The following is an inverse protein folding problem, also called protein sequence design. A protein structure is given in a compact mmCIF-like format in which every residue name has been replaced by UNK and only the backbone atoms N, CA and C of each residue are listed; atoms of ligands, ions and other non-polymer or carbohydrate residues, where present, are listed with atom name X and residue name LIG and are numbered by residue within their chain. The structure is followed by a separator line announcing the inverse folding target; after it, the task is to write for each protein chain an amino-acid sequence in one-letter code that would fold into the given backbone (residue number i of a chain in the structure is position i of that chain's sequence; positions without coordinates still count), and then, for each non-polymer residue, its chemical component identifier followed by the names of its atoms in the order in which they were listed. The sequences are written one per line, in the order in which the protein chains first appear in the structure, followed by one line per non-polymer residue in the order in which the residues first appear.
data_IF_443551515401
#
_entry.id   IF_443551515401
#
_cell.length_a   1.000
_cell.length_b   1.000
_cell.length_c   1.000
_cell.angle_alpha   90.00
_cell.angle_beta   90.00
_cell.angle_gamma   90.00
#
_symmetry.space_group_name_H-M   'P 1'
#
loop_
_entity.id
_entity.type
_entity.pdbx_description
1 polymer ?
#
# COMPACT_ATOMS: atom_id res chain seq x y z
N UNK A 1 -0.35 -22.66 18.44
CA UNK A 1 -0.36 -21.42 17.60
C UNK A 1 -2.36 -20.79 17.65
N UNK A 2 -2.66 -19.45 17.27
CA UNK A 2 -3.89 -19.13 17.65
C UNK A 2 -4.76 -19.59 16.50
N UNK A 3 -4.13 -20.44 15.24
CA UNK A 3 -4.88 -20.72 13.80
C UNK A 3 -4.96 -21.83 14.14
N UNK A 4 -4.46 -22.75 14.80
CA UNK A 4 -4.72 -24.00 15.07
C UNK A 4 -5.56 -24.66 15.72
N UNK A 5 -6.45 -23.46 16.84
CA UNK A 5 -7.58 -23.68 17.91
C UNK A 5 -8.56 -24.44 16.71
N UNK A 6 -9.30 -25.44 16.98
CA UNK A 6 -10.26 -25.72 16.13
C UNK A 6 -11.62 -25.05 16.11
N UNK A 7 -11.61 -24.01 17.52
CA UNK A 7 -13.14 -22.87 17.62
C UNK A 7 -12.11 -21.66 16.67
N UNK A 8 -11.16 -21.40 16.30
CA UNK A 8 -10.75 -20.52 15.81
C UNK A 8 -10.99 -20.92 13.73
N UNK A 9 -10.60 -21.95 13.87
CA UNK A 9 -11.06 -22.72 12.62
C UNK A 9 -11.92 -22.83 12.09
N UNK A 10 -12.98 -23.28 12.82
CA UNK A 10 -14.42 -23.34 12.81
C UNK A 10 -14.58 -21.91 12.00
N UNK A 11 -14.77 -20.98 12.79
CA UNK A 11 -14.90 -19.58 12.55
C UNK A 11 -14.25 -18.70 11.26
N UNK A 12 -13.24 -19.27 10.51
CA UNK A 12 -12.92 -18.79 9.74
C UNK A 12 -12.45 -19.45 8.40
N UNK A 13 -12.91 -21.32 8.40
CA UNK A 13 -12.72 -21.74 7.36
C UNK A 13 -13.78 -22.11 6.25
N UNK A 14 -13.64 -22.03 5.63
CA UNK A 14 -15.00 -22.21 4.38
C UNK A 14 -16.08 -20.49 4.41
N UNK A 15 -15.56 -19.44 5.56
CA UNK A 15 -16.47 -18.52 5.44
C UNK A 15 -15.92 -17.19 4.71
N UNK A 16 -17.28 -16.53 3.59
CA UNK A 16 -16.80 -15.68 3.04
C UNK A 16 -15.72 -15.98 1.90
N UNK A 17 -16.14 -16.87 1.09
CA UNK A 17 -14.79 -17.68 0.40
C UNK A 17 -15.09 -16.54 -1.02
N UNK A 18 -14.27 -16.33 -1.42
CA UNK A 18 -13.71 -15.45 -2.66
C UNK A 18 -12.77 -16.19 -3.30
N UNK A 19 -12.79 -16.67 -4.47
CA UNK A 19 -12.06 -16.99 -5.95
C UNK A 19 -11.45 -16.32 -6.49
N UNK A 20 -10.61 -16.68 -7.57
CA UNK A 20 -9.56 -15.46 -8.03
C UNK A 20 -10.67 -14.81 -9.21
N UNK A 21 -11.22 -15.63 -10.01
CA UNK A 21 -11.87 -15.16 -10.90
C UNK A 21 -13.32 -13.65 -10.48
N UNK A 22 -14.04 -14.36 -9.58
CA UNK A 22 -14.62 -13.23 -8.77
C UNK A 22 -14.02 -12.04 -8.12
N UNK A 23 -12.96 -12.30 -7.69
CA UNK A 23 -12.16 -11.52 -7.30
C UNK A 23 -11.26 -10.26 -8.15
N UNK A 24 -11.01 -11.07 -8.93
CA UNK A 24 -10.60 -10.28 -10.52
C UNK A 24 -11.70 -9.69 -11.00
N UNK A 25 -13.01 -9.64 -11.42
CA UNK A 25 -14.19 -9.42 -11.86
C UNK A 25 -14.65 -8.17 -11.03
N UNK A 26 -14.12 -8.15 -9.66
CA UNK A 26 -14.66 -7.21 -8.84
C UNK A 26 -13.33 -5.92 -8.55
N UNK A 27 -11.93 -6.41 -9.08
CA UNK A 27 -10.99 -5.41 -8.90
C UNK A 27 -10.52 -5.70 -7.30
N UNK A 28 -10.71 -6.29 -6.92
CA UNK A 28 -9.92 -6.60 -5.41
C UNK A 28 -8.52 -6.88 -5.87
N UNK A 29 -7.63 -6.20 -4.75
CA UNK A 29 -6.70 -6.33 -4.56
C UNK A 29 -5.72 -6.71 -3.41
N UNK A 30 -4.38 -6.34 -3.20
CA UNK A 30 -4.17 -6.34 -1.83
C UNK A 30 -4.13 -7.66 -0.69
N UNK A 31 -4.39 -7.85 0.02
CA UNK A 31 -4.33 -9.07 0.96
C UNK A 31 -5.25 -10.25 0.59
N UNK A 32 -6.23 -9.35 0.14
CA UNK A 32 -7.85 -10.19 -0.18
C UNK A 32 -7.73 -10.86 -2.09
N UNK A 33 -6.78 -9.88 -3.11
CA UNK A 33 -6.94 -10.91 -3.97
C UNK A 33 -5.30 -11.80 -3.74
N UNK A 34 -4.45 -11.94 -3.00
CA UNK A 34 -3.66 -12.67 -2.52
C UNK A 34 -4.14 -14.01 -1.53
N UNK A 35 -5.13 -13.70 -1.15
CA UNK A 35 -5.64 -14.77 -0.07
C UNK A 35 -6.44 -15.87 -1.23
N UNK A 36 -7.15 -15.28 -2.52
CA UNK A 36 -7.77 -16.03 -3.64
C UNK A 36 -6.98 -16.44 -4.51
N UNK A 37 -5.42 -16.61 -4.65
CA UNK A 37 -4.78 -17.06 -5.52
C UNK A 37 -4.47 -16.18 -6.21
N UNK A 38 -4.24 -14.80 -6.59
CA UNK A 38 -3.80 -13.46 -7.62
C UNK A 38 -2.23 -13.43 -6.84
N UNK A 39 -1.28 -13.64 -7.65
CA UNK A 39 0.17 -12.94 -7.19
C UNK A 39 0.63 -12.32 -7.79
N UNK A 40 -0.26 -10.75 -7.41
CA UNK A 40 0.11 -9.26 -7.25
C UNK A 40 1.10 -8.54 -6.12
N UNK A 41 1.80 -8.28 -6.27
CA UNK A 41 2.23 -7.16 -5.00
C UNK A 41 3.27 -5.77 -5.63
N UNK A 42 2.29 -4.62 -5.45
CA UNK A 42 2.82 -3.62 -5.99
C UNK A 42 4.11 -3.25 -5.37
N UNK A 43 4.97 -3.67 -4.13
CA UNK A 43 6.03 -3.25 -3.96
C UNK A 43 7.11 -4.31 -4.65
N UNK A 44 6.35 -5.81 -5.04
CA UNK A 44 7.73 -6.30 -6.07
C UNK A 44 7.46 -6.27 -7.27
N UNK A 45 5.94 -5.92 -8.01
CA UNK A 45 5.74 -5.94 -9.61
C UNK A 45 5.66 -4.34 -10.46
N UNK A 46 5.65 -3.20 -9.23
CA UNK A 46 5.44 -2.00 -9.43
C UNK A 46 6.41 -1.35 -8.49
N UNK A 47 7.76 -1.73 -8.50
CA UNK A 47 8.16 -1.24 -7.16
C UNK A 47 8.42 0.13 -7.25
N UNK A 48 8.30 1.27 -5.54
CA UNK A 48 8.43 2.59 -5.91
C UNK A 48 9.38 2.84 -4.72
N UNK A 49 10.06 3.61 -4.39
CA UNK A 49 11.10 4.01 -3.32
C UNK A 49 12.14 3.18 -3.50
N UNK A 50 12.33 2.63 -2.22
CA UNK A 50 13.51 1.56 -2.23
C UNK A 50 13.06 0.17 -2.51
N UNK A 51 11.77 -0.02 -2.81
CA UNK A 51 11.16 -1.47 -2.83
C UNK A 51 11.93 -2.33 -3.73
N UNK A 52 12.30 -2.20 -4.83
CA UNK A 52 13.16 -2.45 -5.89
C UNK A 52 14.69 -3.42 -5.41
N UNK A 53 14.76 -2.65 -4.31
CA UNK A 53 16.28 -2.79 -3.65
C UNK A 53 16.15 -4.13 -2.46
N UNK A 54 14.81 -4.44 -2.71
CA UNK A 54 14.66 -5.56 -1.34
C UNK A 54 14.08 -6.82 -2.44
N UNK A 55 14.06 -8.49 -1.50
CA UNK A 55 13.74 -9.30 -2.67
C UNK A 55 12.43 -9.58 -1.86
N UNK A 56 11.05 -9.57 -2.58
CA UNK A 56 10.36 -9.78 -1.56
C UNK A 56 9.46 -10.71 -2.21
N UNK A 57 8.96 -11.82 -1.81
CA UNK A 57 8.02 -12.92 -1.76
C UNK A 57 6.71 -12.39 -1.14
N UNK A 58 5.50 -12.42 -1.97
CA UNK A 58 4.18 -12.27 -1.40
C UNK A 58 3.59 -13.06 -1.04
N UNK A 59 2.72 -13.33 -0.16
CA UNK A 59 1.99 -13.92 1.01
C UNK A 59 1.00 -14.56 -0.09
N UNK A 60 0.94 -15.52 -0.71
CA UNK A 60 -0.60 -15.84 -1.54
C UNK A 60 -0.70 -17.02 -1.09
N UNK A 61 -2.12 -17.27 -0.62
CA UNK A 61 -2.91 -18.57 -0.17
C UNK A 61 -4.00 -18.56 -1.55
N UNK A 62 -4.81 -19.89 -1.71
CA UNK A 62 -5.21 -20.45 -2.12
C UNK A 62 -6.93 -20.57 -1.56
N UNK A 63 -7.19 -20.57 -0.81
CA UNK A 63 -8.67 -20.95 0.11
C UNK A 63 -9.52 -19.76 -0.41
N UNK A 64 -9.38 -18.60 -0.41
CA UNK A 64 -10.29 -17.49 -0.53
C UNK A 64 -10.97 -16.75 0.89
N UNK A 65 -10.84 -17.64 1.72
CA UNK A 65 -11.82 -17.67 2.57
C UNK A 65 -11.32 -16.75 4.07
N UNK A 66 -11.82 -16.55 4.97
CA UNK A 66 -11.53 -15.40 6.11
C UNK A 66 -10.16 -16.25 6.98
N UNK A 67 -9.88 -17.20 6.51
CA UNK A 67 -8.56 -18.27 6.99
C UNK A 67 -7.48 -18.16 6.64
N UNK A 68 -7.91 -18.12 4.94
CA UNK A 68 -6.51 -17.51 4.01
C UNK A 68 -6.35 -16.21 4.03
N UNK A 69 -7.40 -15.29 4.47
CA UNK A 69 -7.22 -13.44 4.01
C UNK A 69 -5.82 -13.67 5.73
N UNK A 70 -6.12 -14.63 6.72
CA UNK A 70 -5.40 -14.12 8.07
C UNK A 70 -3.85 -14.74 7.95
N UNK A 71 -4.18 -15.59 7.20
CA UNK A 71 -2.41 -16.22 6.95
C UNK A 71 -1.89 -15.57 6.05
N UNK A 72 -2.32 -14.83 5.18
CA UNK A 72 -1.47 -13.70 4.13
C UNK A 72 -0.85 -13.14 5.05
N UNK A 73 -1.76 -12.35 5.86
CA UNK A 73 -1.79 -11.18 7.07
C UNK A 73 -0.38 -11.31 7.92
N UNK A 74 -0.28 -12.90 8.31
CA UNK A 74 0.40 -13.03 9.49
C UNK A 74 1.98 -13.67 8.37
N UNK A 75 1.72 -13.83 7.26
CA UNK A 75 3.27 -13.69 6.59
C UNK A 75 3.52 -12.58 6.30
N UNK A 76 2.81 -11.80 6.29
CA UNK A 76 2.87 -10.23 5.65
C UNK A 76 3.68 -9.63 6.40
N UNK A 77 3.16 -10.03 8.13
CA UNK A 77 3.12 -9.34 9.24
C UNK A 77 5.13 -10.20 9.42
N UNK A 78 5.04 -10.95 9.13
CA UNK A 78 6.92 -11.62 9.16
C UNK A 78 8.12 -11.08 8.40
N UNK A 79 7.29 -10.81 6.89
CA UNK A 79 7.76 -10.33 5.61
C UNK A 79 8.40 -8.75 6.20
N UNK A 80 7.18 -8.16 6.84
CA UNK A 80 7.51 -6.35 7.25
C UNK A 80 8.72 -6.59 8.25
N UNK A 81 8.86 -7.54 9.09
CA UNK A 81 9.85 -7.88 9.91
C UNK A 81 11.15 -7.80 9.51
N UNK A 82 11.13 -8.71 8.51
CA UNK A 82 12.27 -8.54 8.00
C UNK A 82 12.40 -8.16 6.72
N UNK A 83 12.32 -7.07 5.83
CA UNK A 83 12.21 -6.23 5.51
C UNK A 83 12.84 -4.64 6.51
N UNK A 84 12.44 -4.71 7.55
CA UNK A 84 12.97 -3.68 8.26
C UNK A 84 13.97 -3.76 8.73
N UNK A 85 14.60 -5.16 8.88
CA UNK A 85 15.81 -5.45 9.31
C UNK A 85 16.90 -5.75 8.17
N UNK A 86 16.64 -5.73 7.53
CA UNK A 86 17.27 -5.84 5.89
C UNK A 86 17.22 -4.23 5.66
N UNK A 87 16.36 -3.53 6.04
CA UNK A 87 16.69 -1.96 5.91
C UNK A 87 17.48 -1.01 6.65
N UNK A 88 17.55 -1.54 7.56
CA UNK A 88 17.98 -0.86 9.38
C UNK A 88 19.92 -1.23 8.66
N UNK A 89 20.36 -2.66 8.32
CA UNK A 89 21.55 -3.36 7.54
C UNK A 89 22.25 -2.57 6.89
N UNK A 90 21.62 -2.06 5.52
CA UNK A 90 21.82 -0.95 4.12
C UNK A 90 21.55 -0.03 4.31
N UNK A 91 21.57 0.67 5.86
CA UNK A 91 20.71 1.92 5.74
C UNK A 91 21.63 2.93 5.27
N UNK A 92 22.29 3.80 4.20
CA UNK A 92 22.99 4.93 3.88
C UNK A 92 22.76 6.43 4.64
N UNK A 93 24.27 6.71 4.71
CA UNK A 93 24.01 7.89 5.38
C UNK A 93 23.76 8.92 4.47
N UNK A 94 23.14 10.13 4.70
CA UNK A 94 23.17 11.34 3.88
C UNK A 94 21.73 12.11 4.15
N UNK A 95 21.37 12.96 3.94
CA UNK A 95 20.43 13.74 4.11
C UNK A 95 18.92 13.08 3.51
N UNK A 96 17.90 13.17 4.16
CA UNK A 96 16.75 13.12 4.52
C UNK A 96 15.86 13.64 3.64
N UNK A 97 16.06 14.22 3.45
CA UNK A 97 15.12 15.40 2.51
C UNK A 97 16.04 15.95 1.16
N UNK A 98 16.08 16.09 -0.18
CA UNK A 98 16.44 16.08 -1.40
C UNK A 98 16.65 17.66 -1.33
N UNK A 99 17.78 18.32 -1.30
CA UNK A 99 17.84 19.49 -1.65
C UNK A 99 17.07 20.76 -2.61
N UNK A 100 17.10 19.70 -3.54
CA UNK A 100 15.81 20.46 -4.46
C UNK A 100 14.35 20.86 -4.11
N UNK A 101 14.13 19.77 -3.31
CA UNK A 101 12.80 19.73 -2.22
C UNK A 101 12.83 21.17 -1.19
N UNK A 102 14.04 20.96 -0.73
CA UNK A 102 14.39 22.44 -0.24
C UNK A 102 14.43 24.03 -0.40
N UNK A 103 14.09 24.14 -1.83
CA UNK A 103 14.58 24.99 -2.95
C UNK A 103 13.03 25.80 -3.14
N UNK A 104 12.12 25.18 -3.05
CA UNK A 104 10.70 25.64 -3.35
C UNK A 104 10.10 26.66 -1.66
N UNK A 105 10.61 26.55 -0.92
CA UNK A 105 10.29 27.15 0.27
C UNK A 105 11.38 27.87 1.37
N UNK A 106 12.08 28.58 1.01
CA UNK A 106 13.34 28.94 1.67
C UNK A 106 12.95 29.76 2.95
N UNK A 107 11.86 30.40 2.95
CA UNK A 107 11.62 31.26 4.57
C UNK A 107 11.44 29.93 5.50
N UNK A 108 10.96 28.90 5.02
CA UNK A 108 10.03 27.70 6.71
C UNK A 108 11.95 27.06 6.92
N UNK A 109 13.05 27.40 6.49
CA UNK A 109 14.23 26.79 6.84
C UNK A 109 14.93 26.54 7.82
N UNK A 110 14.37 27.13 9.16
CA UNK A 110 14.71 26.91 10.54
C UNK A 110 14.43 26.67 11.49
N UNK A 111 14.11 25.30 11.68
CA UNK A 111 14.16 24.41 12.54
C UNK A 111 13.00 23.50 13.56
N UNK A 112 13.02 22.34 13.61
CA UNK A 112 11.76 21.54 14.46
C UNK A 112 11.06 20.69 12.94
N UNK A 113 10.33 20.19 13.97
CA UNK A 113 9.20 19.29 13.03
C UNK A 113 8.34 20.25 12.05
N UNK A 114 8.67 21.61 12.03
CA UNK A 114 7.93 22.37 10.74
C UNK A 114 8.85 22.33 9.57
N UNK A 115 10.31 22.00 10.04
CA UNK A 115 10.55 21.78 8.72
C UNK A 115 10.73 20.62 7.52
N UNK A 116 10.53 19.41 7.91
CA UNK A 116 9.88 18.03 6.95
C UNK A 116 8.60 18.39 7.12
N UNK A 117 8.00 18.42 7.83
CA UNK A 117 6.23 18.46 7.89
C UNK A 117 5.97 19.80 6.69
N UNK A 118 6.56 20.53 6.72
CA UNK A 118 6.75 21.93 5.76
C UNK A 118 7.24 21.80 4.46
N UNK A 119 7.86 20.74 3.48
CA UNK A 119 8.73 20.64 2.45
C UNK A 119 7.41 19.56 2.05
N UNK A 120 6.90 18.87 2.25
CA UNK A 120 4.97 17.70 2.37
C UNK A 120 3.99 19.44 2.32
N UNK A 121 3.92 20.07 2.93
CA UNK A 121 2.99 21.54 3.05
C UNK A 121 2.55 22.06 2.11
N UNK A 122 3.69 22.16 0.90
CA UNK A 122 4.15 22.91 0.25
C UNK A 122 4.75 22.50 -0.74
N UNK A 123 4.70 21.44 -1.41
CA UNK A 123 4.88 20.59 -2.59
C UNK A 123 3.88 20.82 -3.68
N UNK A 124 4.72 21.75 -4.50
CA UNK A 124 3.23 22.55 -5.62
C UNK A 124 4.01 22.07 -7.34
N UNK A 125 3.07 20.66 -7.33
CA UNK A 125 3.21 20.00 -8.49
C UNK A 125 3.17 20.75 -9.95
N UNK A 126 4.18 20.77 -10.95
CA UNK A 126 3.60 21.34 -12.06
C UNK A 126 2.48 20.93 -12.47
N UNK A 127 1.47 21.92 -13.71
CA UNK A 127 0.33 21.88 -14.01
C UNK A 127 0.31 20.77 -14.96
N UNK A 128 -0.62 19.47 -14.15
CA UNK A 128 -0.79 18.36 -15.32
C UNK A 128 -1.30 17.12 -14.41
N UNK A 129 -1.98 15.87 -14.80
CA UNK A 129 -2.19 14.63 -14.37
C UNK A 129 -1.11 14.24 -13.45
N UNK A 130 -1.00 13.60 -11.98
CA UNK A 130 -0.34 12.79 -11.68
C UNK A 130 -0.91 11.93 -10.93
N UNK A 131 -0.45 10.51 -11.07
CA UNK A 131 -0.91 9.52 -10.46
C UNK A 131 0.09 8.80 -9.65
N UNK A 132 -0.42 8.65 -8.24
CA UNK A 132 0.61 7.66 -7.26
C UNK A 132 -0.10 6.34 -7.22
N UNK A 133 0.97 5.09 -7.42
CA UNK A 133 0.20 3.96 -6.59
C UNK A 133 1.33 3.63 -5.58
N UNK A 134 0.73 3.07 -4.14
CA UNK A 134 1.21 2.40 -3.41
C UNK A 134 0.33 1.05 -2.65
N UNK A 135 1.15 0.42 -3.09
CA UNK A 135 0.26 -0.73 -1.67
C UNK A 135 0.61 -0.65 -0.10
N UNK A 136 -0.83 -0.03 -0.10
CA UNK A 136 -1.33 0.30 1.72
C UNK A 136 -1.55 -1.20 1.72
N UNK A 137 -1.24 -1.29 3.31
CA UNK A 137 -1.72 -2.78 4.30
C UNK A 137 -2.95 -3.50 3.80
N UNK A 138 -4.09 -2.83 3.37
CA UNK A 138 -5.25 -3.03 2.17
C UNK A 138 -5.05 -2.95 1.27
N UNK A 139 -4.07 -3.22 0.28
CA UNK A 139 -3.96 -3.44 -0.88
C UNK A 139 -3.41 -2.07 -2.00
N UNK A 140 -3.76 -2.46 -3.30
CA UNK A 140 -3.13 -1.44 -3.85
C UNK A 140 -4.04 -0.13 -3.95
N UNK A 141 -3.36 1.23 -3.24
CA UNK A 141 -4.38 2.26 -3.55
C UNK A 141 -3.52 3.86 -4.32
N UNK A 142 -4.86 3.89 -5.32
CA UNK A 142 -4.51 4.69 -6.62
C UNK A 142 -4.76 6.32 -6.17
N UNK A 143 -3.94 7.38 -6.01
CA UNK A 143 -4.14 8.97 -5.91
C UNK A 143 -3.83 8.96 -7.07
N UNK A 144 -5.16 10.10 -7.95
CA UNK A 144 -4.91 10.69 -8.96
C UNK A 144 -4.88 12.40 -8.26
N UNK A 145 -4.02 13.19 -8.95
CA UNK A 145 -3.97 14.41 -8.88
C UNK A 145 -3.94 15.27 -9.75
N UNK A 146 -4.35 16.28 -10.09
CA UNK A 146 -4.84 17.38 -11.26
C UNK A 146 -4.25 18.42 -10.62
N UNK A 147 -3.75 19.38 -11.19
CA UNK A 147 -3.48 20.59 -11.21
C UNK A 147 -3.35 21.30 -12.19
N UNK A 148 -4.00 22.81 -11.68
CA UNK A 148 -3.98 23.95 -13.16
C UNK A 148 -2.97 24.81 -12.90
N UNK A 149 -2.98 25.51 -13.85
CA UNK A 149 -1.99 27.03 -14.03
C UNK A 149 -2.10 27.73 -12.70
N UNK A 150 -3.60 28.33 -12.32
CA UNK A 150 -4.31 29.15 -11.95
C UNK A 150 -3.98 28.74 -10.58
N UNK A 151 -3.69 27.59 -9.73
CA UNK A 151 -3.87 26.94 -8.17
C UNK A 151 -2.71 26.16 -8.16
N UNK A 152 -2.37 27.36 -6.99
CA UNK A 152 -0.79 26.68 -6.37
C UNK A 152 -1.57 25.17 -5.77
N UNK A 153 -2.70 25.01 -5.71
CA UNK A 153 -3.07 23.91 -4.72
C UNK A 153 -3.43 22.72 -5.51
N UNK A 154 -4.02 21.38 -5.54
CA UNK A 154 -4.58 20.79 -6.08
C UNK A 154 -6.11 20.90 -6.30
N UNK A 155 -6.12 20.78 -8.15
CA UNK A 155 -8.20 21.12 -8.17
C UNK A 155 -8.62 20.19 -7.92
N UNK A 156 -8.15 18.81 -7.89
CA UNK A 156 -9.03 17.69 -7.21
C UNK A 156 -7.83 16.67 -6.91
N UNK A 157 -8.60 15.70 -6.13
CA UNK A 157 -7.76 14.69 -5.68
C UNK A 157 -8.69 13.29 -5.74
N UNK A 158 -8.44 12.56 -6.14
CA UNK A 158 -9.40 11.37 -6.30
C UNK A 158 -8.71 10.11 -5.71
N UNK A 159 -8.87 9.16 -4.50
CA UNK A 159 -8.03 8.67 -3.94
C UNK A 159 -8.97 7.04 -3.95
N UNK A 160 -8.53 6.02 -4.69
CA UNK A 160 -9.23 4.63 -4.55
C UNK A 160 -8.63 3.65 -3.83
N UNK A 161 -9.54 3.61 -3.02
CA UNK A 161 -9.07 2.75 -2.07
C UNK A 161 -9.48 1.57 -2.10
N UNK A 162 -8.59 0.23 -1.54
CA UNK A 162 -8.96 -0.81 -1.64
C UNK A 162 -10.39 -1.38 -1.03
N UNK A 163 -10.99 -0.60 -0.10
CA UNK A 163 -11.88 -1.00 0.84
C UNK A 163 -12.80 -0.52 -0.17
N UNK A 164 -12.98 -0.11 -1.38
CA UNK A 164 -14.34 0.34 -1.65
C UNK A 164 -14.55 -1.23 -3.14
N UNK A 165 -13.41 -1.57 -3.72
CA UNK A 165 -13.57 -3.04 -4.16
C UNK A 165 -14.25 -3.80 -3.19
N UNK A 166 -13.32 -4.10 -2.16
CA UNK A 166 -14.04 -5.02 -0.91
C UNK A 166 -15.69 -5.36 -0.81
N UNK A 167 -15.79 -3.68 -0.14
CA UNK A 167 -17.65 -3.54 -0.12
C UNK A 167 -18.31 -4.20 -1.55
N UNK A 168 -17.78 -3.76 -2.59
CA UNK A 168 -18.76 -3.63 -3.30
C UNK A 168 -18.98 -5.52 -3.91
N UNK A 169 -18.16 -6.09 -3.45
CA UNK A 169 -18.29 -7.82 -3.11
C UNK A 169 -19.43 -8.21 -2.21
N UNK A 170 -19.58 -7.57 -1.40
CA UNK A 170 -20.62 -8.25 -0.11
C UNK A 170 -22.07 -7.97 -0.90
N UNK A 171 -22.54 -8.94 -0.61
CA UNK A 171 -23.74 -9.54 -1.18
C UNK A 171 -23.95 -10.22 -2.77
N UNK A 172 -22.36 -10.62 -3.13
CA UNK A 172 -22.71 -11.31 -4.15
C UNK A 172 -22.18 -13.05 -4.35
N UNK A 173 -21.71 -13.35 -3.20
CA UNK A 173 -21.90 -14.49 -2.28
C UNK A 173 -23.09 -15.04 -2.11
#
# INVERSE_FOLDING_TARGET
MFLDNPVTRARLEDIGVLDAKAATELGVVGPFARASGIDFDARRDMPYDAYALFKITPAVEKGGDALARTMVRWEEVTTSIQLVREAIKDLPQGDIIDEAMLFKNPEYRREGVSGVLGVYTYLYPEPGEWTGLAEATRGLTMTQIWTTIEQLVAYSNQTKQPISFSIHGYGKS
#
